data_IF_310996525456
#
_entry.id   IF_310996525456
#
_cell.length_a   1.000
_cell.length_b   1.000
_cell.length_c   1.000
_cell.angle_alpha   90.00
_cell.angle_beta   90.00
_cell.angle_gamma   90.00
#
_symmetry.space_group_name_H-M   'P 1'
#
loop_
_entity.id
_entity.type
_entity.pdbx_description
1 polymer ?
#
# COMPACT_ATOMS: atom_id res chain seq x y z
N UNK A 1 -8.19 -1.40 18.25
CA UNK A 1 -9.09 -1.47 16.79
C UNK A 1 -10.52 -0.34 16.59
N UNK A 2 -9.96 1.14 16.90
CA UNK A 2 -10.64 2.18 16.79
C UNK A 2 -9.80 2.98 15.73
N UNK A 3 -8.95 2.12 14.45
CA UNK A 3 -8.34 3.23 13.57
C UNK A 3 -9.26 3.21 12.41
N UNK A 4 -10.21 2.09 12.14
CA UNK A 4 -10.74 2.34 11.09
C UNK A 4 -12.34 2.98 11.42
N UNK A 5 -12.59 3.86 12.20
CA UNK A 5 -14.03 4.28 12.26
C UNK A 5 -13.67 6.21 12.24
N UNK A 6 -13.25 6.70 10.86
CA UNK A 6 -13.37 8.35 11.24
C UNK A 6 -13.66 8.53 9.35
N UNK A 7 -14.45 9.85 9.47
CA UNK A 7 -15.64 9.73 8.43
C UNK A 7 -14.49 10.26 6.89
N UNK A 8 -13.10 10.29 7.15
CA UNK A 8 -12.23 10.17 6.28
C UNK A 8 -11.41 8.91 5.85
N UNK A 9 -12.27 7.89 6.01
CA UNK A 9 -12.06 6.42 5.14
C UNK A 9 -11.86 6.24 3.83
N UNK A 10 -12.74 7.04 2.83
CA UNK A 10 -12.41 6.72 1.18
C UNK A 10 -11.11 6.63 0.80
N UNK A 11 -10.56 7.71 0.77
CA UNK A 11 -8.74 8.10 0.18
C UNK A 11 -7.71 6.86 0.55
N UNK A 12 -8.16 6.82 2.05
CA UNK A 12 -6.74 5.54 2.85
C UNK A 12 -7.53 4.72 2.70
N UNK A 13 -8.68 4.01 2.05
CA UNK A 13 -8.84 2.58 1.24
C UNK A 13 -8.49 2.58 -0.28
N UNK A 14 -8.77 3.96 -0.95
CA UNK A 14 -8.62 3.85 -2.15
C UNK A 14 -6.72 3.75 -1.96
N UNK A 15 -5.71 3.78 -1.06
CA UNK A 15 -3.97 4.02 -1.00
C UNK A 15 -4.00 2.44 -0.38
N UNK A 16 -4.59 2.08 0.69
CA UNK A 16 -4.32 1.02 1.06
C UNK A 16 -4.47 -0.19 -0.50
N UNK A 17 -5.74 -0.39 -1.21
CA UNK A 17 -5.37 -1.02 -2.29
C UNK A 17 -4.83 -0.77 -3.09
N UNK A 18 -4.32 0.89 -3.43
CA UNK A 18 -3.39 0.97 -4.15
C UNK A 18 -1.72 0.43 -4.01
N UNK A 19 -1.72 0.90 -2.91
CA UNK A 19 -0.71 0.13 -2.33
C UNK A 19 -0.43 -1.34 -2.33
N UNK A 20 -1.72 -2.35 -2.10
CA UNK A 20 -1.19 -3.75 -1.92
C UNK A 20 -1.42 -4.02 -3.93
N UNK A 21 -2.30 -3.74 -4.52
CA UNK A 21 -2.53 -3.93 -6.24
C UNK A 21 -1.24 -3.58 -6.49
N UNK A 22 -0.72 -2.37 -6.74
CA UNK A 22 0.14 -1.59 -6.87
C UNK A 22 1.59 -2.27 -6.83
N UNK A 23 1.71 -3.11 -5.62
CA UNK A 23 3.22 -3.58 -5.21
C UNK A 23 2.91 -5.10 -5.68
N UNK A 24 1.92 -5.85 -5.47
CA UNK A 24 1.59 -6.77 -6.37
C UNK A 24 2.26 -6.49 -8.38
N UNK A 25 1.49 -5.55 -8.78
CA UNK A 25 1.84 -5.11 -10.15
C UNK A 25 3.28 -4.70 -10.75
N UNK A 26 4.10 -3.60 -9.68
CA UNK A 26 5.45 -3.61 -10.38
C UNK A 26 6.17 -5.08 -9.45
N UNK A 27 5.72 -5.83 -8.90
CA UNK A 27 6.56 -6.79 -8.73
C UNK A 27 6.60 -7.61 -9.84
N UNK A 28 5.42 -8.19 -10.03
CA UNK A 28 5.08 -8.90 -11.20
C UNK A 28 5.84 -8.73 -12.48
N UNK A 29 5.97 -6.94 -13.01
CA UNK A 29 6.39 -6.32 -13.80
C UNK A 29 7.98 -6.53 -13.88
N UNK A 30 8.95 -6.11 -13.05
CA UNK A 30 10.23 -6.37 -12.63
C UNK A 30 10.74 -8.07 -13.18
N UNK A 31 9.93 -8.93 -12.08
CA UNK A 31 10.08 -10.41 -12.23
C UNK A 31 9.78 -10.80 -13.96
N UNK A 32 8.95 -10.08 -14.58
CA UNK A 32 9.00 -10.31 -16.15
C UNK A 32 9.85 -9.95 -16.56
N UNK A 33 10.44 -8.48 -16.64
CA UNK A 33 11.83 -7.52 -17.50
C UNK A 33 12.94 -8.61 -16.98
N UNK A 34 12.97 -9.12 -15.60
CA UNK A 34 14.66 -9.48 -15.59
C UNK A 34 14.21 -10.80 -16.06
N UNK A 35 13.10 -11.40 -16.01
CA UNK A 35 13.80 -12.72 -15.55
C UNK A 35 14.29 -13.67 -14.94
N UNK A 36 14.62 -14.95 -14.90
CA UNK A 36 15.22 -15.85 -14.11
C UNK A 36 16.79 -15.53 -14.16
N UNK A 37 17.02 -14.84 -12.30
CA UNK A 37 18.61 -14.75 -12.31
C UNK A 37 19.61 -16.76 -12.68
N UNK A 38 20.76 -16.30 -13.42
CA UNK A 38 21.64 -17.28 -13.00
C UNK A 38 21.95 -18.28 -11.85
N UNK A 39 22.30 -17.53 -11.31
CA UNK A 39 21.81 -18.45 -9.58
C UNK A 39 20.71 -18.75 -9.22
N UNK A 40 19.54 -18.48 -9.52
CA UNK A 40 18.04 -19.22 -9.36
C UNK A 40 18.11 -20.49 -10.13
N UNK A 41 18.87 -20.79 -11.23
CA UNK A 41 18.72 -21.98 -11.81
C UNK A 41 20.05 -23.32 -11.20
N UNK A 42 21.33 -22.98 -11.10
CA UNK A 42 22.01 -24.09 -10.46
C UNK A 42 21.92 -24.26 -8.65
N UNK A 43 20.86 -23.63 -8.28
CA UNK A 43 21.18 -24.15 -6.85
C UNK A 43 19.90 -24.31 -6.30
N UNK A 44 18.66 -24.26 -6.54
CA UNK A 44 17.50 -25.35 -6.15
C UNK A 44 16.37 -25.04 -6.90
N UNK A 45 15.76 -26.26 -7.60
CA UNK A 45 14.81 -26.79 -8.32
C UNK A 45 14.21 -25.11 -9.07
N UNK A 46 14.40 -25.15 -10.01
CA UNK A 46 13.87 -24.37 -10.46
C UNK A 46 12.18 -23.85 -10.45
N UNK A 47 11.85 -23.01 -9.46
CA UNK A 47 10.18 -22.16 -9.88
C UNK A 47 10.79 -21.30 -11.36
N UNK A 48 10.24 -21.75 -12.13
CA UNK A 48 9.60 -21.02 -13.40
C UNK A 48 9.52 -19.22 -13.43
N UNK A 49 9.31 -18.41 -12.32
CA UNK A 49 9.45 -17.53 -11.71
C UNK A 49 9.98 -17.13 -11.09
N UNK A 50 11.24 -16.15 -10.95
CA UNK A 50 12.61 -15.30 -10.40
C UNK A 50 11.77 -15.38 -9.31
N UNK A 51 13.41 -15.38 -8.39
CA UNK A 51 12.92 -15.20 -6.92
C UNK A 51 13.32 -13.61 -6.57
N UNK A 52 13.97 -12.70 -7.63
CA UNK A 52 14.07 -11.59 -7.50
C UNK A 52 13.19 -10.66 -8.01
N UNK A 53 12.72 -9.98 -7.68
CA UNK A 53 13.14 -9.53 -6.00
C UNK A 53 12.07 -10.36 -5.54
N UNK A 54 12.47 -10.10 -3.61
CA UNK A 54 11.34 -11.09 -2.94
C UNK A 54 10.02 -10.39 -2.89
N UNK A 55 8.73 -11.07 -3.56
CA UNK A 55 7.88 -10.46 -3.38
C UNK A 55 7.10 -10.02 -2.00
N UNK A 56 7.18 -11.64 -0.95
CA UNK A 56 7.09 -11.13 0.21
C UNK A 56 6.94 -9.95 1.02
N UNK A 57 8.80 -9.76 0.60
CA UNK A 57 9.18 -8.15 1.19
C UNK A 57 8.89 -7.12 0.82
N UNK A 58 8.53 -6.87 -0.40
CA UNK A 58 7.39 -5.91 -1.32
C UNK A 58 6.38 -5.60 -1.16
N UNK A 59 5.76 -6.87 -0.40
CA UNK A 59 4.18 -6.43 -0.16
C UNK A 59 4.22 -6.03 1.20
N UNK A 60 4.86 -6.53 2.12
CA UNK A 60 4.64 -6.38 3.71
C UNK A 60 5.32 -5.25 3.96
N UNK A 61 6.37 -4.77 3.50
CA UNK A 61 7.21 -2.90 3.19
C UNK A 61 6.17 -2.01 2.76
N UNK A 62 5.51 -2.63 1.92
CA UNK A 62 4.64 -1.66 1.26
C UNK A 62 3.23 -1.29 1.85
N UNK A 63 2.54 -2.39 2.62
CA UNK A 63 1.19 -2.44 2.92
C UNK A 63 1.39 -1.93 4.41
N UNK A 64 2.46 -2.62 5.37
CA UNK A 64 2.83 -2.54 6.24
C UNK A 64 3.73 -0.98 6.89
N UNK A 65 3.88 -0.47 5.35
CA UNK A 65 4.83 0.78 5.68
C UNK A 65 3.51 1.85 5.63
N UNK A 66 2.78 1.86 4.79
CA UNK A 66 1.20 2.64 4.93
C UNK A 66 0.80 2.66 6.02
N UNK A 67 0.52 1.67 6.12
CA UNK A 67 -0.09 1.00 7.88
C UNK A 67 0.31 2.15 8.78
N UNK A 68 1.88 1.49 9.21
CA UNK A 68 2.62 2.61 9.99
C UNK A 68 2.88 3.82 9.89
N UNK A 69 2.91 4.21 8.42
CA UNK A 69 2.43 6.00 8.60
C UNK A 69 1.37 6.42 8.66
N UNK A 70 0.34 5.89 8.45
CA UNK A 70 -1.33 6.21 9.08
C UNK A 70 -1.54 6.31 10.61
N UNK A 71 -0.66 4.81 11.39
CA UNK A 71 -0.60 4.92 12.95
C UNK A 71 0.35 5.78 13.37
N UNK A 72 1.45 6.44 13.14
CA UNK A 72 2.42 7.37 13.37
C UNK A 72 1.64 8.91 13.30
N UNK A 73 0.87 9.22 12.04
CA UNK A 73 0.76 10.54 12.36
C UNK A 73 -0.97 10.64 12.90
N UNK A 74 -1.99 9.54 13.43
CA UNK A 74 -2.48 9.44 14.28
C UNK A 74 -2.29 9.14 16.43
N UNK A 75 -0.72 8.96 16.11
CA UNK A 75 0.18 9.06 17.12
C UNK A 75 0.30 7.42 18.20
N UNK A 76 -0.36 6.60 17.11
CA UNK A 76 -0.53 5.24 17.24
C UNK A 76 0.80 4.63 17.29
N UNK A 77 1.97 4.94 18.19
CA UNK A 77 3.29 4.33 17.92
C UNK A 77 3.70 3.04 18.55
N UNK A 78 2.65 2.04 19.17
CA UNK A 78 2.71 1.11 19.58
C UNK A 78 2.62 0.11 17.88
N UNK A 79 1.49 0.59 16.98
CA UNK A 79 1.00 -0.07 15.82
C UNK A 79 2.08 0.53 15.06
N UNK A 80 2.63 1.41 15.20
CA UNK A 80 3.57 1.80 14.07
C UNK A 80 5.16 0.92 14.55
N UNK A 81 5.63 0.65 15.75
CA UNK A 81 6.56 -0.53 15.62
C UNK A 81 6.06 -1.80 15.64
N UNK A 82 4.64 -2.37 15.88
CA UNK A 82 4.88 -3.45 15.18
C UNK A 82 4.69 -3.83 13.39
N UNK A 83 4.51 -2.34 12.86
CA UNK A 83 4.19 -2.38 11.47
C UNK A 83 5.81 -2.65 11.22
N UNK A 84 6.63 -2.08 11.81
CA UNK A 84 8.37 -1.82 11.85
C UNK A 84 8.78 -3.49 12.24
N UNK A 85 8.24 -4.31 12.89
CA UNK A 85 8.67 -5.40 13.22
C UNK A 85 8.21 -6.27 12.87
N UNK A 86 7.06 -6.09 11.85
CA UNK A 86 6.64 -7.24 10.62
C UNK A 86 7.26 -6.47 9.79
N UNK A 87 7.63 -5.54 9.13
CA UNK A 87 8.75 -5.22 7.75
C UNK A 87 9.93 -5.84 8.06
N UNK A 88 10.67 -5.62 9.39
CA UNK A 88 12.25 -6.02 9.50
C UNK A 88 12.21 -7.55 9.67
N UNK A 89 11.34 -8.10 10.40
CA UNK A 89 10.99 -9.35 10.87
C UNK A 89 11.01 -10.15 9.11
N UNK A 90 10.36 -10.32 8.02
CA UNK A 90 9.82 -10.48 6.99
C UNK A 90 11.38 -10.53 6.20
N UNK A 91 11.97 -10.24 6.37
CA UNK A 91 13.41 -10.33 5.12
C UNK A 91 14.13 -11.75 5.72
N UNK A 92 14.92 -11.39 7.40
CA UNK A 92 15.58 -12.40 8.06
C UNK A 92 14.81 -14.11 7.80
N UNK A 93 13.12 -13.77 7.71
CA UNK A 93 12.53 -15.22 7.67
C UNK A 93 12.56 -15.23 6.26
N UNK A 94 12.27 -14.69 5.20
CA UNK A 94 12.65 -15.55 3.74
C UNK A 94 14.01 -15.67 3.26
N UNK A 95 14.66 -15.44 4.23
CA UNK A 95 16.61 -16.35 3.90
C UNK A 95 16.36 -16.99 5.01
N UNK A 96 15.87 -17.37 6.12
CA UNK A 96 15.99 -18.77 6.78
C UNK A 96 15.45 -19.52 6.39
N UNK A 97 14.37 -18.92 5.85
CA UNK A 97 13.27 -20.10 4.89
C UNK A 97 14.29 -20.71 3.69
N UNK A 98 15.45 -19.75 3.33
CA UNK A 98 15.98 -20.58 2.33
C UNK A 98 15.49 -20.50 0.78
N UNK A 99 14.50 -19.98 0.64
CA UNK A 99 13.87 -19.06 -0.40
C UNK A 99 14.22 -18.52 -1.37
N UNK A 100 14.99 -17.12 -0.49
CA UNK A 100 15.56 -15.80 -1.27
C UNK A 100 17.25 -15.66 -0.89
N UNK A 101 17.57 -14.87 -1.79
CA UNK A 101 19.37 -14.71 -1.20
C UNK A 101 19.03 -13.38 -0.18
N UNK A 102 19.91 -12.70 0.49
CA UNK A 102 19.99 -11.29 1.12
C UNK A 102 19.40 -10.25 -0.20
N UNK A 103 19.98 -10.25 -1.14
CA UNK A 103 20.11 -9.49 -2.66
C UNK A 103 18.99 -9.38 -2.78
N UNK A 104 18.09 -10.52 -2.83
CA UNK A 104 16.21 -10.34 -3.21
C UNK A 104 15.54 -9.60 -1.98
N UNK A 105 16.08 -9.73 -0.74
CA UNK A 105 15.25 -9.32 0.26
C UNK A 105 15.53 -7.58 0.57
N UNK A 106 16.51 -7.31 -0.07
CA UNK A 106 17.25 -5.66 0.02
C UNK A 106 16.32 -5.11 -0.62
N UNK A 107 16.65 -5.82 -2.08
CA UNK A 107 15.75 -4.94 -3.27
C UNK A 107 14.01 -5.16 -3.09
N UNK A 108 13.86 -5.73 -2.26
CA UNK A 108 12.49 -5.88 -2.12
C UNK A 108 12.04 -4.96 -0.61
N UNK A 109 12.87 -4.78 0.00
CA UNK A 109 12.81 -3.51 0.85
C UNK A 109 12.68 -2.49 0.26
N UNK A 110 14.16 -2.09 -0.75
CA UNK A 110 13.91 -0.67 -1.44
C UNK A 110 13.08 -0.59 -2.75
N UNK A 111 11.93 -1.70 -3.04
CA UNK A 111 11.78 -1.52 -4.07
C UNK A 111 9.55 -1.18 -3.05
N UNK A 112 9.29 -1.76 -2.08
CA UNK A 112 8.48 -1.57 -1.07
C UNK A 112 8.19 0.01 -0.57
N UNK A 113 9.49 0.27 -0.21
CA UNK A 113 9.71 1.62 0.43
C UNK A 113 9.52 2.56 -0.85
N UNK A 114 10.18 2.60 -1.82
CA UNK A 114 9.79 3.50 -3.15
C UNK A 114 8.21 3.55 -3.30
N UNK A 115 7.87 2.11 -3.43
CA UNK A 115 6.41 1.85 -3.95
C UNK A 115 5.02 2.72 -2.99
N UNK A 116 5.70 2.81 -1.75
CA UNK A 116 4.68 3.74 -0.22
C UNK A 116 5.24 4.68 -0.31
N UNK A 117 6.61 5.14 -0.69
CA UNK A 117 6.85 6.73 -0.96
C UNK A 117 5.67 7.13 -2.19
N UNK A 118 5.57 6.44 -3.70
CA UNK A 118 4.83 6.98 -4.56
C UNK A 118 3.16 6.97 -3.79
N UNK A 119 2.51 5.99 -3.33
CA UNK A 119 1.36 5.90 -3.02
C UNK A 119 1.09 6.62 -1.74
N UNK A 120 2.09 7.70 -0.95
CA UNK A 120 2.01 8.64 -0.04
C UNK A 120 2.41 10.01 -0.79
N UNK A 121 2.94 10.09 -1.70
CA UNK A 121 3.04 11.09 -2.32
C UNK A 121 1.71 11.72 -3.74
N UNK A 122 1.51 10.77 -4.37
CA UNK A 122 0.34 10.74 -5.39
C UNK A 122 -0.85 10.31 -5.21
N UNK A 123 -0.90 8.99 -4.79
CA UNK A 123 -1.94 8.18 -4.40
C UNK A 123 -2.89 8.74 -3.34
N UNK A 124 -2.42 9.98 -2.01
CA UNK A 124 -3.43 9.81 -1.38
C UNK A 124 -4.13 11.59 -1.66
N UNK A 125 -3.19 12.42 -2.70
CA UNK A 125 -3.12 13.72 -3.01
C UNK A 125 -4.71 13.60 -4.28
N UNK A 126 -4.13 12.23 -4.76
CA UNK A 126 -5.51 12.14 -5.93
C UNK A 126 -6.69 11.21 -5.31
N UNK A 127 -6.69 10.49 -4.12
CA UNK A 127 -7.57 9.71 -3.69
C UNK A 127 -8.55 11.05 -3.37
N UNK A 128 -7.83 12.37 -2.26
CA UNK A 128 -8.59 13.78 -1.98
C UNK A 128 -9.76 14.12 -2.60
N UNK A 129 -8.78 14.25 -4.04
CA UNK A 129 -9.16 15.35 -4.79
C UNK A 129 -10.59 14.56 -5.58
N UNK A 130 -10.73 13.66 -5.84
CA UNK A 130 -11.66 12.68 -6.25
C UNK A 130 -13.37 12.93 -5.27
N UNK A 131 -13.01 13.01 -3.83
CA UNK A 131 -14.11 13.40 -3.07
C UNK A 131 -14.67 15.02 -3.51
N UNK A 132 -13.67 15.66 -3.79
CA UNK A 132 -14.08 17.30 -3.55
C UNK A 132 -14.72 17.39 -5.22
N UNK A 133 -15.11 16.30 -6.01
CA UNK A 133 -15.75 16.48 -7.58
C UNK A 133 -16.85 16.23 -6.98
N UNK A 134 -16.86 15.14 -6.26
CA UNK A 134 -18.67 14.75 -5.96
C UNK A 134 -19.40 15.79 -4.71
N UNK A 135 -18.82 16.45 -4.43
CA UNK A 135 -19.60 17.46 -3.82
C UNK A 135 -19.44 18.56 -4.75
N UNK A 136 -20.91 18.59 -5.91
CA UNK A 136 -20.80 19.23 -6.74
C UNK A 136 -20.92 20.43 -6.15
N UNK A 137 -20.22 21.52 -6.28
CA UNK A 137 -20.99 23.28 -5.99
C UNK A 137 -22.06 23.77 -7.24
N UNK A 138 -23.07 23.60 -7.09
CA UNK A 138 -24.19 23.68 -7.61
C UNK A 138 -25.54 22.56 -7.73
N UNK A 139 -25.90 21.44 -6.81
CA UNK A 139 -26.73 20.91 -6.33
C UNK A 139 -27.51 21.84 -5.60
N UNK A 140 -28.80 22.49 -6.16
CA UNK A 140 -29.55 23.29 -5.37
C UNK A 140 -29.59 22.44 -3.94
N UNK A 141 -29.54 23.14 -2.50
CA UNK A 141 -30.14 22.34 -1.41
C UNK A 141 -31.16 22.23 -1.51
N UNK A 142 -31.57 20.93 -2.15
CA UNK A 142 -32.76 20.63 -2.03
C UNK A 142 -34.08 20.54 -0.48
N UNK A 143 -33.10 20.82 0.48
CA UNK A 143 -33.60 20.83 1.74
C UNK A 143 -33.92 21.64 1.96
N UNK A 144 -33.18 23.02 1.76
CA UNK A 144 -33.72 24.25 1.85
C UNK A 144 -34.79 25.03 0.75
N UNK A 145 -34.52 24.66 -0.23
CA UNK A 145 -36.19 24.28 -1.24
C UNK A 145 -37.14 23.96 -1.37
N UNK A 146 -37.33 22.85 -0.15
CA UNK A 146 -38.59 22.12 -0.14
C UNK A 146 -38.86 22.68 1.33
N UNK A 147 -38.12 23.20 2.44
CA UNK A 147 -38.22 23.74 3.45
C UNK A 147 -38.78 25.16 3.37
N UNK A 148 -38.58 25.63 2.08
CA UNK A 148 -38.83 27.40 1.94
C UNK A 148 -40.38 26.72 1.08
N UNK A 149 -40.55 26.13 0.60
CA UNK A 149 -41.62 25.55 -0.14
C UNK A 149 -42.78 25.48 0.99
N UNK A 150 -42.62 24.43 2.15
CA UNK A 150 -43.67 24.15 3.42
C UNK A 150 -43.89 25.63 3.80
N UNK A 151 -42.82 26.82 4.26
CA UNK A 151 -43.01 28.00 4.84
C UNK A 151 -44.01 28.92 4.01
N UNK A 152 -44.00 28.80 2.79
CA UNK A 152 -44.77 30.17 2.00
C UNK A 152 -46.36 29.60 1.34
N UNK A 153 -46.56 28.05 1.49
CA UNK A 153 -47.73 27.64 1.64
C UNK A 153 -48.52 27.52 2.76
#
# INVERSE_FOLDING_TARGET
MWVLIDDDLGPRYGALVLAAVGAVAINALLKAILGPTPLETSVRGSSASGNFPSGHVVYITSLCGLLGWFALARGHRATFAAMLLLILGMGPFRILDGAHWPSDVLAGYALGLAWTIVVLVVGLPWAAGQKQTENYPGQPDIEATILGRIRAG
#
